data_IF_994189431387
#
_entry.id   IF_994189431387
#
_cell.length_a   1.000
_cell.length_b   1.000
_cell.length_c   1.000
_cell.angle_alpha   90.00
_cell.angle_beta   90.00
_cell.angle_gamma   90.00
#
_symmetry.space_group_name_H-M   'P 1'
#
loop_
_entity.id
_entity.type
_entity.pdbx_description
1 polymer ?
#
# COMPACT_ATOMS: atom_id res chain seq x y z
N UNK A 1 -11.30 -43.64 53.37
CA UNK A 1 -10.25 -43.19 52.90
C UNK A 1 -10.39 -44.10 51.92
N UNK A 2 -10.03 -43.27 50.38
CA UNK A 2 -9.93 -44.15 49.37
C UNK A 2 -8.66 -44.63 48.72
N UNK A 3 -8.50 -45.26 48.10
CA UNK A 3 -7.85 -46.38 47.68
C UNK A 3 -6.45 -45.42 46.46
N UNK A 4 -5.11 -45.37 46.92
CA UNK A 4 -4.27 -44.51 46.25
C UNK A 4 -3.95 -45.09 44.49
N UNK A 5 -4.64 -46.28 44.26
CA UNK A 5 -4.74 -47.47 42.99
C UNK A 5 -5.47 -46.07 42.01
N UNK A 6 -7.06 -45.19 42.49
CA UNK A 6 -7.07 -44.57 41.45
C UNK A 6 -6.64 -43.36 41.28
N UNK A 7 -5.89 -42.61 41.68
CA UNK A 7 -5.52 -41.77 41.16
C UNK A 7 -4.29 -41.11 40.29
N UNK A 8 -3.99 -42.16 39.32
CA UNK A 8 -3.09 -42.11 38.23
C UNK A 8 -4.12 -42.33 37.29
N UNK A 9 -5.49 -42.41 36.78
CA UNK A 9 -5.86 -42.19 35.74
C UNK A 9 -5.90 -40.89 35.14
N UNK A 10 -5.61 -39.81 35.70
CA UNK A 10 -4.98 -38.86 35.33
C UNK A 10 -3.94 -38.76 33.74
N UNK A 11 -4.58 -39.18 32.62
CA UNK A 11 -3.93 -38.70 31.52
C UNK A 11 -2.16 -37.84 31.66
N UNK A 12 -1.61 -38.66 30.87
CA UNK A 12 -1.96 -38.00 29.12
C UNK A 12 -1.79 -39.68 28.43
N UNK A 13 -3.32 -39.98 27.61
CA UNK A 13 -2.80 -40.54 26.63
C UNK A 13 -2.28 -39.63 25.20
N UNK A 14 -0.72 -39.81 25.47
CA UNK A 14 -0.53 -39.92 23.97
C UNK A 14 -1.27 -39.04 23.29
N UNK A 15 -0.84 -37.34 23.53
CA UNK A 15 -0.57 -36.36 22.21
C UNK A 15 0.88 -36.83 22.04
N UNK A 16 0.75 -38.33 20.69
CA UNK A 16 1.57 -38.90 20.01
C UNK A 16 2.12 -37.23 18.87
N UNK A 17 2.47 -36.43 19.62
CA UNK A 17 2.84 -34.88 18.53
C UNK A 17 4.19 -35.23 18.12
N UNK A 18 3.93 -35.92 16.60
CA UNK A 18 5.31 -35.87 15.97
C UNK A 18 5.60 -34.99 15.46
N UNK A 19 6.45 -34.30 15.70
CA UNK A 19 7.79 -32.93 15.35
C UNK A 19 7.91 -33.26 14.00
N UNK A 20 7.25 -32.98 13.27
CA UNK A 20 7.60 -32.89 11.80
C UNK A 20 8.81 -31.57 11.62
N UNK A 21 9.66 -32.18 11.12
CA UNK A 21 10.50 -31.25 10.99
C UNK A 21 10.18 -29.95 10.17
N UNK A 22 10.16 -28.63 10.43
CA UNK A 22 9.63 -27.42 10.06
C UNK A 22 10.66 -27.39 8.33
N UNK A 23 10.13 -27.10 7.46
CA UNK A 23 9.64 -27.27 5.74
C UNK A 23 10.73 -25.94 5.44
N UNK A 24 11.90 -25.48 6.34
CA UNK A 24 12.82 -24.65 6.53
C UNK A 24 13.20 -23.53 5.73
N UNK A 25 13.56 -24.51 4.26
CA UNK A 25 13.90 -23.86 3.32
C UNK A 25 12.45 -23.22 2.05
N UNK A 26 11.11 -23.80 2.47
CA UNK A 26 10.42 -23.44 1.55
C UNK A 26 9.57 -21.96 2.18
N UNK A 27 9.72 -22.40 4.11
CA UNK A 27 9.30 -21.33 4.75
C UNK A 27 9.85 -19.90 4.71
N UNK A 28 11.20 -19.87 4.50
CA UNK A 28 12.02 -19.15 4.19
C UNK A 28 12.09 -18.19 2.86
N UNK A 29 11.37 -18.86 1.77
CA UNK A 29 11.24 -18.10 0.32
C UNK A 29 10.12 -17.69 0.86
N UNK A 30 9.23 -17.99 0.88
CA UNK A 30 7.61 -17.72 1.25
C UNK A 30 7.82 -16.43 2.20
N UNK A 31 8.39 -16.29 3.33
CA UNK A 31 8.86 -14.88 4.21
C UNK A 31 9.23 -14.01 3.78
N UNK A 32 9.84 -14.11 2.41
CA UNK A 32 10.45 -13.57 1.62
C UNK A 32 9.98 -12.27 0.87
N UNK A 33 9.34 -13.48 0.27
CA UNK A 33 8.45 -13.03 -1.10
C UNK A 33 6.65 -11.95 -0.12
N UNK A 34 6.13 -12.33 0.80
CA UNK A 34 5.76 -11.37 1.69
C UNK A 34 5.97 -10.67 1.85
N UNK A 35 7.39 -10.19 2.50
CA UNK A 35 8.00 -9.28 3.11
C UNK A 35 8.58 -8.35 1.79
N UNK A 36 8.58 -8.62 0.46
CA UNK A 36 8.61 -7.80 -0.65
C UNK A 36 6.88 -7.39 -1.05
N UNK A 37 6.03 -7.95 -1.18
CA UNK A 37 4.82 -7.45 -0.71
C UNK A 37 4.40 -6.50 -0.02
N UNK A 38 5.01 -6.77 1.02
CA UNK A 38 5.00 -5.40 2.62
C UNK A 38 5.71 -4.53 2.17
N UNK A 39 6.74 -4.68 1.45
CA UNK A 39 7.90 -3.51 0.88
C UNK A 39 6.93 -2.75 0.11
N UNK A 40 6.46 -3.29 -1.28
CA UNK A 40 6.02 -2.74 -2.06
C UNK A 40 4.82 -1.74 -1.77
N UNK A 41 3.97 -2.14 -1.08
CA UNK A 41 2.98 -1.82 -0.17
C UNK A 41 3.37 -0.69 0.55
N UNK A 42 4.07 -0.86 0.71
CA UNK A 42 4.61 0.69 1.94
C UNK A 42 4.82 1.49 1.13
N UNK A 43 5.96 0.97 -0.06
CA UNK A 43 6.52 2.39 -0.63
C UNK A 43 5.31 2.98 -1.51
N UNK A 44 4.25 2.59 -2.13
CA UNK A 44 2.76 2.87 -2.86
C UNK A 44 2.52 3.51 -2.11
N UNK A 45 1.74 3.09 -0.72
CA UNK A 45 1.50 3.74 0.23
C UNK A 45 2.21 5.70 0.98
N UNK A 46 3.55 5.31 0.77
CA UNK A 46 3.91 6.62 1.04
C UNK A 46 4.13 7.62 0.05
N UNK A 47 4.26 7.21 -1.12
CA UNK A 47 3.83 7.79 -1.92
C UNK A 47 2.78 8.45 -2.58
N UNK A 48 1.79 7.72 -2.31
CA UNK A 48 0.26 8.63 -2.30
C UNK A 48 0.46 9.62 -1.34
N UNK A 49 0.80 9.85 0.20
CA UNK A 49 0.76 10.17 1.09
C UNK A 49 1.42 11.50 0.73
N UNK A 50 2.76 11.41 0.04
CA UNK A 50 3.36 12.37 -0.45
C UNK A 50 2.91 13.44 -1.66
N UNK A 51 2.02 12.41 -2.47
CA UNK A 51 1.11 13.46 -3.67
C UNK A 51 -0.02 13.88 -2.78
N UNK A 52 -0.32 13.27 -2.14
CA UNK A 52 -1.44 14.18 -1.45
C UNK A 52 -1.30 15.23 -0.51
N UNK A 53 0.23 15.45 -0.13
CA UNK A 53 0.30 17.10 0.96
C UNK A 53 0.85 17.64 0.16
N UNK A 54 1.67 17.06 -1.13
CA UNK A 54 1.95 18.12 -2.29
C UNK A 54 0.93 18.86 -2.86
N UNK A 55 0.08 18.27 -3.35
CA UNK A 55 -1.56 18.56 -3.45
C UNK A 55 -2.47 19.74 -3.01
N UNK A 56 -2.43 19.24 -1.27
CA UNK A 56 -3.11 20.07 -0.75
C UNK A 56 -2.04 20.80 0.06
N UNK A 57 -0.84 21.45 -0.47
CA UNK A 57 0.44 22.18 -0.12
C UNK A 57 0.44 22.19 1.59
N UNK A 58 0.87 20.85 2.06
CA UNK A 58 0.81 20.41 3.20
C UNK A 58 -0.13 21.03 4.11
N UNK A 59 -1.41 21.47 3.65
CA UNK A 59 -2.40 21.91 4.68
C UNK A 59 -3.56 20.82 5.31
N UNK A 60 -2.89 19.53 4.51
CA UNK A 60 -3.85 17.93 5.43
C UNK A 60 -2.67 17.59 6.49
N UNK A 61 -3.80 17.75 7.47
CA UNK A 61 -2.75 16.59 8.61
C UNK A 61 -3.34 15.60 8.74
N UNK A 62 -2.51 14.40 8.31
CA UNK A 62 -3.10 13.16 8.41
C UNK A 62 -3.12 12.70 9.64
N UNK A 63 -2.41 13.47 10.79
CA UNK A 63 -2.74 12.31 12.23
C UNK A 63 -3.99 13.55 12.80
N UNK A 64 -4.78 14.58 12.37
CA UNK A 64 -5.73 14.89 12.30
C UNK A 64 -7.28 14.38 12.03
N UNK A 65 -7.07 13.31 11.06
CA UNK A 65 -7.91 12.70 10.20
C UNK A 65 -8.71 11.64 11.23
N UNK A 66 -9.17 11.89 12.62
CA UNK A 66 -10.18 11.54 13.45
C UNK A 66 -10.36 10.08 13.40
N UNK A 67 -9.30 9.22 12.91
CA UNK A 67 -9.20 7.67 13.00
C UNK A 67 -8.11 7.15 13.75
N UNK A 68 -8.47 6.29 14.95
CA UNK A 68 -6.99 6.41 15.55
C UNK A 68 -6.08 5.11 15.45
N UNK A 69 -5.55 5.60 14.02
CA UNK A 69 -4.88 4.34 13.24
C UNK A 69 -4.01 5.51 11.84
N UNK A 70 -3.13 5.30 11.61
CA UNK A 70 -3.13 6.01 9.96
C UNK A 70 -4.28 4.99 8.62
N UNK A 71 -4.29 5.92 7.59
CA UNK A 71 -5.87 6.02 7.17
C UNK A 71 -5.57 4.93 5.92
N UNK A 72 -6.53 4.16 5.72
CA UNK A 72 -6.32 2.65 5.31
C UNK A 72 -6.25 3.34 3.43
N UNK A 73 -5.24 2.63 2.45
CA UNK A 73 -5.19 2.99 1.40
C UNK A 73 -6.30 3.49 0.52
N UNK A 74 -7.29 2.44 0.52
CA UNK A 74 -8.51 3.36 0.07
C UNK A 74 -9.12 4.58 0.33
N UNK A 75 -9.01 5.15 2.10
CA UNK A 75 -9.02 6.12 2.30
C UNK A 75 -8.33 7.30 1.51
N UNK A 76 -6.81 6.87 1.57
CA UNK A 76 -5.59 7.59 0.93
C UNK A 76 -6.11 8.29 -0.59
N UNK A 77 -6.62 6.73 -1.52
CA UNK A 77 -7.19 7.28 -2.65
C UNK A 77 -8.00 8.17 -2.39
N UNK A 78 -9.09 8.00 -1.90
CA UNK A 78 -10.66 9.17 -1.71
C UNK A 78 -9.80 10.04 -1.90
N UNK A 79 -8.90 10.17 -0.66
CA UNK A 79 -8.68 11.79 -0.52
C UNK A 79 -7.03 12.66 -1.53
N UNK A 80 -7.05 11.39 -2.55
CA UNK A 80 -6.51 11.74 -3.54
C UNK A 80 -6.78 12.34 -4.40
N UNK A 81 -8.50 11.89 -4.68
CA UNK A 81 -9.22 12.17 -5.96
C UNK A 81 -9.81 13.50 -5.61
N UNK A 82 -10.24 13.77 -4.06
CA UNK A 82 -10.78 15.27 -4.06
C UNK A 82 -9.64 15.91 -4.20
N UNK A 83 -8.51 15.79 -3.42
CA UNK A 83 -7.10 16.89 -3.61
C UNK A 83 -7.18 17.24 -5.12
N UNK A 84 -6.86 15.94 -5.91
CA UNK A 84 -6.42 16.27 -7.34
C UNK A 84 -7.95 17.39 -8.02
N UNK A 85 -9.06 17.31 -7.76
CA UNK A 85 -10.13 18.05 -8.26
C UNK A 85 -10.27 18.86 -7.69
N UNK A 86 -9.70 19.43 -6.28
CA UNK A 86 -9.62 20.82 -5.99
C UNK A 86 -8.49 21.96 -6.13
N UNK A 87 -7.24 20.94 -6.87
CA UNK A 87 -6.02 21.15 -7.45
C UNK A 87 -6.12 21.68 -8.96
N UNK A 88 -7.57 21.41 -9.76
CA UNK A 88 -7.50 21.28 -11.19
C UNK A 88 -6.45 20.51 -12.04
N UNK A 89 -5.72 19.17 -11.38
CA UNK A 89 -4.86 18.37 -12.08
C UNK A 89 -5.47 18.39 -13.08
N UNK A 90 -4.18 18.39 -13.88
CA UNK A 90 -4.63 18.55 -15.47
C UNK A 90 -4.79 17.49 -15.76
N UNK A 91 -4.51 15.94 -15.70
CA UNK A 91 -3.99 14.43 -16.08
C UNK A 91 -5.54 13.56 -15.07
N UNK A 92 -6.50 14.46 -14.74
CA UNK A 92 -7.29 13.90 -13.52
C UNK A 92 -7.92 12.69 -14.21
N UNK A 93 -7.92 12.34 -15.57
CA UNK A 93 -8.25 11.49 -16.04
C UNK A 93 -7.58 9.84 -16.30
N UNK A 94 -6.52 10.10 -15.94
CA UNK A 94 -5.29 9.29 -15.97
C UNK A 94 -5.16 9.14 -14.49
N UNK A 95 -5.02 9.65 -13.56
CA UNK A 95 -5.07 9.42 -12.10
C UNK A 95 -5.90 9.04 -11.68
N UNK A 96 -7.63 9.57 -11.92
CA UNK A 96 -8.68 8.07 -11.84
C UNK A 96 -8.35 6.90 -11.76
N UNK A 97 -8.09 6.76 -13.18
CA UNK A 97 -7.68 5.23 -14.05
C UNK A 97 -6.23 4.64 -12.88
N UNK A 98 -5.42 5.22 -12.64
CA UNK A 98 -4.64 4.51 -11.85
C UNK A 98 -4.79 4.58 -10.17
N UNK A 99 -5.93 5.24 -9.77
CA UNK A 99 -6.63 5.02 -8.17
C UNK A 99 -7.53 3.81 -8.76
N UNK A 100 -8.71 3.76 -9.57
CA UNK A 100 -9.10 2.20 -9.67
C UNK A 100 -8.27 1.14 -9.37
N UNK A 101 -7.16 1.30 -10.39
CA UNK A 101 -6.23 -0.24 -10.47
C UNK A 101 -5.76 -0.33 -9.44
N UNK A 102 -5.56 1.20 -8.25
CA UNK A 102 -4.68 0.20 -6.80
C UNK A 102 -5.81 -0.09 -5.91
N UNK A 103 -6.96 0.59 -6.39
CA UNK A 103 -8.05 -0.38 -4.88
C UNK A 103 -8.46 -1.76 -5.35
N UNK A 104 -7.90 -1.92 -7.14
CA UNK A 104 -8.30 -3.41 -7.42
C UNK A 104 -6.62 -4.41 -6.96
N UNK A 105 -5.82 -3.69 -6.28
CA UNK A 105 -4.25 -3.83 -6.23
C UNK A 105 -4.76 -4.16 -4.66
N UNK A 106 -5.36 -3.04 -3.88
CA UNK A 106 -5.50 -3.22 -2.55
C UNK A 106 -6.57 -4.61 -2.11
N UNK A 107 -7.58 -4.66 -2.96
CA UNK A 107 -8.35 -6.03 -3.02
C UNK A 107 -7.53 -7.50 -3.24
N UNK A 108 -6.74 -7.46 -3.98
CA UNK A 108 -5.39 -8.52 -4.27
C UNK A 108 -4.64 -8.64 -3.20
N UNK A 109 -4.31 -7.58 -2.07
CA UNK A 109 -3.54 -8.17 -1.12
C UNK A 109 -3.92 -8.75 0.32
N UNK A 110 -5.38 -8.22 -0.08
CA UNK A 110 -6.07 -9.11 1.25
C UNK A 110 -6.45 -10.35 0.97
N UNK A 111 -6.32 -10.55 -0.51
CA UNK A 111 -6.53 -12.13 -0.88
C UNK A 111 -5.35 -12.73 -0.47
N UNK A 112 -4.15 -12.54 -0.37
CA UNK A 112 -2.81 -12.76 -0.07
C UNK A 112 -2.41 -13.40 0.98
N UNK A 113 -3.12 -12.65 1.94
CA UNK A 113 -3.09 -13.22 3.08
C UNK A 113 -4.15 -14.38 3.62
N UNK A 114 -5.15 -14.85 2.51
CA UNK A 114 -5.46 -15.81 2.80
C UNK A 114 -4.74 -17.16 2.49
N UNK A 115 -4.89 -18.43 3.13
CA UNK A 115 -4.20 -19.68 3.28
C UNK A 115 -3.66 -20.39 1.84
N UNK A 116 -4.96 -19.88 0.76
CA UNK A 116 -4.93 -20.59 -0.53
C UNK A 116 -3.75 -19.58 -1.37
N UNK A 117 -3.75 -18.34 -1.60
CA UNK A 117 -2.35 -17.74 -2.23
C UNK A 117 -0.98 -17.32 -1.42
N UNK A 118 -1.14 -17.67 0.28
CA UNK A 118 0.61 -17.57 0.51
C UNK A 118 1.57 -18.74 0.46
N UNK A 119 0.86 -19.82 0.20
CA UNK A 119 1.21 -20.48 -0.90
C UNK A 119 2.10 -20.90 -2.32
N UNK A 120 1.69 -19.38 -3.18
CA UNK A 120 2.34 -19.65 -4.59
C UNK A 120 2.86 -18.10 -4.40
N UNK A 121 4.38 -18.92 -4.45
CA UNK A 121 5.39 -17.73 -4.82
C UNK A 121 5.56 -16.45 -6.27
N UNK A 122 4.90 -17.75 -7.39
CA UNK A 122 4.68 -17.10 -8.16
C UNK A 122 3.94 -15.86 -8.52
N UNK A 123 2.55 -15.74 -7.95
CA UNK A 123 1.42 -15.28 -7.82
C UNK A 123 2.15 -14.29 -6.90
N UNK A 124 2.62 -14.31 -5.69
CA UNK A 124 3.26 -13.19 -4.98
C UNK A 124 4.18 -12.12 -5.43
N UNK A 125 4.84 -12.98 -6.60
CA UNK A 125 6.06 -12.13 -7.65
C UNK A 125 5.07 -10.95 -8.13
N UNK A 126 4.08 -11.66 -8.95
CA UNK A 126 2.71 -10.91 -9.42
C UNK A 126 2.46 -9.66 -8.90
N UNK A 127 2.09 -9.78 -7.71
CA UNK A 127 1.28 -8.85 -6.80
C UNK A 127 2.71 -7.65 -6.79
N UNK A 128 3.96 -7.93 -6.07
CA UNK A 128 5.08 -7.17 -5.94
C UNK A 128 5.09 -6.21 -7.15
N UNK A 129 5.42 -6.88 -8.76
CA UNK A 129 5.56 -6.21 -9.75
C UNK A 129 4.34 -5.05 -10.46
N UNK A 130 2.93 -5.58 -10.07
CA UNK A 130 1.84 -4.86 -9.95
C UNK A 130 1.99 -3.63 -9.19
N UNK A 131 2.33 -3.62 -7.98
CA UNK A 131 2.31 -2.35 -6.74
C UNK A 131 3.74 -1.61 -7.34
N UNK A 132 4.63 -1.83 -7.94
CA UNK A 132 5.64 -1.74 -8.20
C UNK A 132 5.49 -0.25 -8.99
N UNK A 133 4.71 -1.02 -10.09
CA UNK A 133 4.12 -0.28 -11.65
C UNK A 133 3.44 0.45 -11.08
N UNK A 134 2.12 0.40 -9.86
CA UNK A 134 1.43 1.39 -9.58
C UNK A 134 2.33 2.50 -8.77
N UNK A 135 3.10 2.04 -8.25
CA UNK A 135 4.17 3.31 -7.77
C UNK A 135 4.72 3.99 -8.33
N UNK A 136 5.26 3.34 -9.41
CA UNK A 136 5.69 4.69 -10.47
C UNK A 136 4.65 5.03 -11.53
N UNK A 137 3.86 4.67 -11.43
CA UNK A 137 2.95 5.55 -12.10
C UNK A 137 2.12 6.41 -11.23
N UNK A 138 2.33 6.67 -9.91
CA UNK A 138 1.44 7.76 -9.42
C UNK A 138 3.02 8.70 -9.09
N UNK A 139 4.05 8.25 -9.05
CA UNK A 139 5.31 9.04 -8.93
C UNK A 139 5.63 9.95 -10.44
N UNK A 140 4.86 9.35 -11.41
CA UNK A 140 5.45 9.86 -12.74
C UNK A 140 4.34 11.13 -12.63
N UNK A 141 2.81 10.77 -12.63
CA UNK A 141 2.14 11.97 -12.60
C UNK A 141 1.86 12.85 -11.33
N UNK A 142 2.49 12.39 -10.17
CA UNK A 142 3.44 13.38 -9.36
C UNK A 142 4.50 14.41 -9.89
N UNK A 143 5.22 13.97 -10.27
CA UNK A 143 6.22 14.40 -11.15
C UNK A 143 5.36 15.57 -12.39
N UNK A 144 4.98 14.95 -13.44
CA UNK A 144 4.73 15.31 -14.64
C UNK A 144 3.48 16.82 -14.06
N UNK A 145 2.61 16.63 -13.10
CA UNK A 145 2.39 17.50 -12.86
C UNK A 145 3.01 19.12 -12.19
N UNK A 146 4.06 18.52 -11.43
CA UNK A 146 4.85 19.78 -10.88
C UNK A 146 5.57 20.02 -12.34
N UNK A 147 6.39 19.54 -12.91
CA UNK A 147 6.39 20.05 -14.07
C UNK A 147 5.94 20.99 -14.63
N UNK A 148 4.51 20.68 -14.97
CA UNK A 148 3.38 21.11 -15.63
C UNK A 148 3.45 22.96 -15.01
N UNK A 149 3.53 22.36 -13.79
CA UNK A 149 2.75 23.89 -12.85
C UNK A 149 4.20 25.08 -12.85
N UNK A 150 4.90 24.38 -12.94
CA UNK A 150 6.78 25.33 -13.18
C UNK A 150 6.97 25.72 -14.30
N UNK A 151 6.44 25.29 -15.82
CA UNK A 151 6.40 25.32 -17.20
C UNK A 151 5.12 26.51 -17.18
N UNK A 152 4.17 26.55 -16.46
CA UNK A 152 2.91 27.56 -16.80
C UNK A 152 3.23 28.69 -16.11
N UNK A 153 4.39 28.70 -14.51
CA UNK A 153 4.91 29.65 -13.75
C UNK A 153 5.70 30.22 -14.91
N UNK A 154 6.95 29.78 -15.49
CA UNK A 154 7.63 30.65 -15.89
C UNK A 154 7.12 31.01 -16.80
N UNK A 155 5.89 30.89 -17.76
CA UNK A 155 5.61 31.54 -18.68
C UNK A 155 4.64 32.71 -18.41
N UNK A 156 4.04 32.61 -16.90
CA UNK A 156 3.35 34.52 -16.74
C UNK A 156 4.65 35.02 -16.26
N UNK A 157 5.84 34.20 -15.72
CA UNK A 157 6.34 35.42 -15.18
C UNK A 157 7.24 36.18 -16.37
N UNK A 158 7.43 35.51 -17.68
CA UNK A 158 8.28 36.36 -18.87
C UNK A 158 7.16 37.17 -19.25
N UNK A 159 5.45 37.05 -19.42
CA UNK A 159 4.38 37.89 -19.97
C UNK A 159 4.38 38.67 -18.63
N UNK A 160 4.90 38.74 -17.72
CA UNK A 160 4.58 40.26 -16.91
C UNK A 160 5.59 40.95 -17.18
N UNK A 161 6.62 40.52 -17.59
CA UNK A 161 8.17 41.61 -17.85
C UNK A 161 7.52 42.15 -19.40
N UNK A 162 6.79 41.29 -20.23
CA UNK A 162 6.92 42.07 -21.26
C UNK A 162 5.58 43.31 -21.71
N UNK A 163 5.03 43.82 -20.76
CA UNK A 163 3.98 44.73 -21.28
C UNK A 163 5.20 46.33 -20.48
N UNK A 164 5.17 46.99 -21.85
CA UNK A 164 5.65 47.85 -21.88
C UNK A 164 4.54 49.23 -21.88
N UNK A 165 4.83 50.60 -20.71
CA UNK A 165 4.36 51.76 -20.58
C UNK A 165 3.37 52.77 -21.97
#
# INVERSE_FOLDING_TARGET
MPDPAERLERLPYELSSTITAVKSASDRGRAESIRDVVDAYRRLYGSIQRFILMLSQDRLNFASVGTSGSPSLNQLLSMLAEQARAAAFVRLRELKAAIEEARSAEQLRDAIFSDAFSNDPAALRKVVTQLERLDAVFVGLCVGHVLDQHAGALHVHFHAHARPA
#
